data_IF_823824275514
#
_entry.id   IF_823824275514
#
_cell.length_a   1.000
_cell.length_b   1.000
_cell.length_c   1.000
_cell.angle_alpha   90.00
_cell.angle_beta   90.00
_cell.angle_gamma   90.00
#
_symmetry.space_group_name_H-M   'P 1'
#
loop_
_entity.id
_entity.type
_entity.pdbx_description
1 polymer ?
#
# COMPACT_ATOMS: atom_id res chain seq x y z
N UNK A 1 18.15 15.59 -3.92
CA UNK A 1 17.68 16.39 -1.95
C UNK A 1 16.37 16.40 -1.81
N UNK A 2 16.01 15.99 -0.88
CA UNK A 2 13.95 16.33 -0.30
C UNK A 2 14.05 17.67 -0.35
N UNK A 3 12.48 18.04 -1.01
CA UNK A 3 12.41 19.81 -1.64
C UNK A 3 11.20 19.94 -0.49
N UNK A 4 10.64 19.15 0.40
CA UNK A 4 9.64 19.44 1.56
C UNK A 4 10.00 18.35 2.88
N UNK A 5 9.55 18.72 4.30
CA UNK A 5 9.11 18.49 5.06
C UNK A 5 8.52 16.87 4.85
N UNK A 6 8.79 15.77 5.64
CA UNK A 6 8.29 14.51 5.04
C UNK A 6 6.97 14.44 6.50
N UNK A 7 6.65 15.59 7.08
CA UNK A 7 5.34 15.11 8.04
C UNK A 7 4.82 15.59 7.59
N UNK A 8 5.15 17.41 7.42
CA UNK A 8 4.22 18.55 7.20
C UNK A 8 3.95 19.35 5.71
N UNK A 9 4.68 18.05 4.93
CA UNK A 9 5.02 18.80 3.72
C UNK A 9 5.11 20.16 3.36
N UNK A 10 5.29 21.17 4.59
CA UNK A 10 5.46 22.63 4.21
C UNK A 10 7.34 22.26 3.10
N UNK A 11 7.15 23.40 2.29
CA UNK A 11 8.37 23.88 1.57
C UNK A 11 9.60 24.60 2.30
N UNK A 12 11.01 24.25 1.68
CA UNK A 12 12.27 25.14 2.22
C UNK A 12 11.68 26.61 2.29
N UNK A 13 10.98 27.48 3.62
CA UNK A 13 11.28 28.81 3.40
C UNK A 13 11.71 29.63 3.64
N UNK A 14 13.47 28.71 4.80
CA UNK A 14 14.73 29.74 4.81
C UNK A 14 15.53 28.51 5.59
N UNK A 15 14.58 27.73 6.93
CA UNK A 15 15.36 26.81 7.58
C UNK A 15 15.76 25.40 7.03
N UNK A 16 16.61 25.30 7.38
CA UNK A 16 17.78 24.05 6.82
C UNK A 16 17.10 23.07 7.52
N UNK A 17 16.36 21.90 6.59
CA UNK A 17 15.84 20.71 7.19
C UNK A 17 16.85 19.75 8.22
N UNK A 18 16.52 19.27 8.49
CA UNK A 18 17.36 18.40 9.49
C UNK A 18 17.14 16.96 8.62
N UNK A 19 18.10 16.30 8.57
CA UNK A 19 17.87 15.00 8.29
C UNK A 19 17.60 13.66 9.02
N UNK A 20 16.33 13.09 8.90
CA UNK A 20 16.81 11.67 9.60
C UNK A 20 18.19 11.49 9.97
N UNK A 21 18.66 11.01 11.32
CA UNK A 21 20.06 11.13 11.07
C UNK A 21 20.77 9.57 11.24
N UNK A 22 20.19 8.57 11.15
CA UNK A 22 19.93 7.38 11.16
C UNK A 22 19.75 6.77 9.72
N UNK A 23 18.68 6.61 8.54
CA UNK A 23 18.40 6.43 7.38
C UNK A 23 19.18 7.54 6.41
N UNK A 24 19.26 8.69 7.20
CA UNK A 24 19.24 10.12 6.19
C UNK A 24 18.34 10.33 4.58
N UNK A 25 17.37 9.71 4.45
CA UNK A 25 16.41 9.56 3.49
C UNK A 25 14.88 10.72 3.71
N UNK A 26 15.08 10.74 4.69
CA UNK A 26 13.90 11.66 5.16
C UNK A 26 14.44 13.24 5.52
N UNK A 27 13.62 14.55 5.60
CA UNK A 27 13.88 15.45 6.46
C UNK A 27 12.75 16.33 6.82
N UNK A 28 13.07 16.72 8.02
CA UNK A 28 12.21 17.78 8.76
C UNK A 28 12.38 18.93 9.28
N UNK A 29 11.44 19.76 9.00
CA UNK A 29 11.38 21.30 9.42
C UNK A 29 12.07 21.62 10.94
N UNK A 30 11.50 20.18 11.71
CA UNK A 30 11.37 20.62 13.41
C UNK A 30 11.79 19.40 13.76
N UNK A 31 12.39 19.21 14.67
CA UNK A 31 12.38 17.85 15.67
C UNK A 31 10.81 17.29 16.22
N UNK A 32 10.24 18.37 16.47
CA UNK A 32 8.33 18.10 16.60
C UNK A 32 8.18 17.06 15.34
N UNK A 33 8.32 17.59 14.74
CA UNK A 33 8.45 16.58 13.10
C UNK A 33 8.60 15.61 12.91
N UNK A 34 9.72 15.32 13.02
CA UNK A 34 10.41 14.45 13.51
C UNK A 34 9.87 13.38 14.10
N UNK A 35 9.50 13.69 15.48
CA UNK A 35 8.60 12.81 16.69
C UNK A 35 7.43 12.79 15.99
N UNK A 36 6.65 13.25 15.27
CA UNK A 36 5.16 13.07 15.18
C UNK A 36 5.28 12.09 13.72
N UNK A 37 6.28 12.24 12.92
CA UNK A 37 6.66 11.20 11.61
C UNK A 37 6.80 10.03 12.36
N UNK A 38 7.58 9.57 13.23
CA UNK A 38 8.12 8.46 13.90
C UNK A 38 7.19 7.12 14.14
N UNK A 39 6.54 7.19 14.74
CA UNK A 39 5.32 6.09 14.11
C UNK A 39 5.58 5.22 12.67
N UNK A 40 5.38 6.38 11.96
CA UNK A 40 5.27 5.65 10.43
C UNK A 40 6.41 5.92 9.47
N UNK A 41 7.71 6.51 10.35
CA UNK A 41 9.04 6.68 9.68
C UNK A 41 9.75 5.06 10.40
N UNK A 42 9.81 5.01 11.55
CA UNK A 42 11.02 4.04 12.26
C UNK A 42 10.69 2.72 11.34
N UNK A 43 9.56 2.16 11.10
CA UNK A 43 10.00 0.71 10.67
C UNK A 43 10.71 0.93 9.28
N UNK A 44 11.02 2.21 8.97
CA UNK A 44 11.44 2.02 7.71
C UNK A 44 12.71 2.90 8.19
N UNK A 45 13.23 3.33 9.05
CA UNK A 45 14.46 4.05 9.67
C UNK A 45 15.50 2.97 9.84
N UNK A 46 15.80 2.48 8.84
CA UNK A 46 17.15 1.49 8.69
C UNK A 46 18.02 1.64 7.82
N UNK A 47 19.08 1.13 7.47
CA UNK A 47 20.30 1.53 6.73
C UNK A 47 20.00 0.06 5.81
N UNK A 48 19.34 0.86 4.73
CA UNK A 48 19.01 -0.30 3.71
C UNK A 48 20.28 -1.70 3.43
N UNK A 49 19.33 -2.73 3.59
CA UNK A 49 20.08 -3.83 3.93
C UNK A 49 19.37 -4.50 2.64
N UNK A 50 20.27 -4.77 1.48
CA UNK A 50 19.55 -5.19 0.11
C UNK A 50 18.67 -6.44 0.50
N UNK A 51 19.33 -7.32 1.56
CA UNK A 51 18.39 -8.25 1.73
C UNK A 51 17.09 -8.67 2.65
N UNK A 52 17.52 -7.04 3.18
CA UNK A 52 16.03 -6.96 4.34
C UNK A 52 14.57 -6.21 3.54
N UNK A 53 13.94 -7.09 3.37
CA UNK A 53 12.57 -6.19 2.98
C UNK A 53 11.13 -6.05 3.70
N UNK A 54 10.65 -4.91 4.02
CA UNK A 54 9.62 -4.42 4.84
C UNK A 54 8.74 -4.37 4.01
N UNK A 55 7.82 -5.79 4.44
CA UNK A 55 6.10 -5.96 4.56
C UNK A 55 5.90 -5.73 5.15
N UNK A 56 3.92 -6.31 4.70
CA UNK A 56 3.12 -6.00 5.54
C UNK A 56 2.30 -7.21 6.26
N UNK A 57 2.08 -7.65 7.26
CA UNK A 57 1.22 -8.85 7.31
C UNK A 57 -0.35 -8.11 7.54
N UNK A 58 -0.95 -8.84 6.76
CA UNK A 58 -2.33 -8.58 7.02
C UNK A 58 -3.43 -9.26 7.58
N UNK A 59 -3.46 -9.23 8.79
CA UNK A 59 -4.36 -10.11 9.88
C UNK A 59 -5.76 -10.51 9.28
N UNK A 60 -5.91 -11.40 9.26
CA UNK A 60 -7.45 -12.23 8.79
C UNK A 60 -8.89 -10.88 9.35
N UNK A 61 -9.47 -10.65 8.79
CA UNK A 61 -10.76 -9.38 8.47
C UNK A 61 -11.75 -9.16 7.82
N UNK A 62 -12.90 -9.37 8.47
CA UNK A 62 -14.09 -9.16 7.16
C UNK A 62 -15.12 -7.98 7.48
N UNK A 63 -15.41 -7.81 6.30
CA UNK A 63 -16.69 -6.67 6.30
C UNK A 63 -16.03 -5.35 6.47
N UNK A 64 -14.61 -5.02 5.91
CA UNK A 64 -13.93 -3.88 6.10
C UNK A 64 -14.63 -2.49 5.19
N UNK A 65 -15.09 -2.93 4.30
CA UNK A 65 -15.79 -2.04 3.39
C UNK A 65 -17.21 -1.42 3.90
N UNK A 66 -18.28 -2.68 4.68
CA UNK A 66 -19.15 -2.87 4.52
C UNK A 66 -19.19 -1.89 6.07
N UNK A 67 -18.58 -1.96 6.64
CA UNK A 67 -18.61 -1.49 8.63
C UNK A 67 -17.84 -0.58 8.41
N UNK A 68 -17.16 0.22 7.47
CA UNK A 68 -16.20 1.37 7.47
C UNK A 68 -15.11 1.64 8.33
N UNK A 69 -14.42 0.11 8.83
CA UNK A 69 -13.03 -0.20 9.24
C UNK A 69 -12.38 0.62 8.73
N UNK A 70 -11.56 1.16 9.31
CA UNK A 70 -9.97 1.53 8.89
C UNK A 70 -9.32 0.38 8.62
N UNK A 71 -8.50 0.27 7.03
CA UNK A 71 -7.71 -0.88 6.81
C UNK A 71 -6.37 -0.81 7.44
N UNK A 72 -5.51 0.26 8.00
CA UNK A 72 -4.51 0.10 8.94
C UNK A 72 -4.78 -0.79 9.73
N UNK A 73 -6.04 -0.80 10.56
CA UNK A 73 -5.88 -1.55 12.16
C UNK A 73 -5.96 -3.37 11.55
N UNK A 74 -5.68 -3.55 10.42
CA UNK A 74 -5.16 -4.94 10.21
C UNK A 74 -4.03 -5.12 9.37
N UNK A 75 -3.16 -4.19 9.71
CA UNK A 75 -1.61 -4.29 9.34
C UNK A 75 -0.90 -4.17 10.58
N UNK A 76 0.14 -4.95 9.99
CA UNK A 76 1.35 -5.21 11.05
C UNK A 76 2.84 -5.33 10.11
N UNK A 77 3.82 -4.70 10.65
CA UNK A 77 4.95 -4.80 9.91
C UNK A 77 5.30 -6.17 10.02
N UNK A 78 5.97 -6.38 8.80
CA UNK A 78 6.60 -7.51 8.72
C UNK A 78 8.14 -7.65 7.87
N UNK A 79 8.94 -7.72 9.01
CA UNK A 79 10.23 -7.78 8.20
C UNK A 79 10.82 -9.17 7.96
N UNK A 80 10.54 -9.38 6.54
CA UNK A 80 11.54 -10.59 5.66
C UNK A 80 13.29 -9.64 5.34
N UNK A 81 13.54 -10.97 6.66
CA UNK A 81 15.13 -10.74 6.66
C UNK A 81 15.88 -12.11 6.08
N UNK A 82 14.98 -13.31 6.07
CA UNK A 82 15.22 -14.80 5.42
C UNK A 82 15.42 -14.28 3.85
N UNK A 83 16.41 -14.60 3.19
CA UNK A 83 16.36 -14.61 1.38
C UNK A 83 15.73 -15.91 1.18
N UNK A 84 15.76 -16.64 1.96
CA UNK A 84 14.73 -17.69 1.45
C UNK A 84 13.61 -18.01 1.86
N UNK A 85 12.76 -16.96 2.55
CA UNK A 85 11.33 -16.69 2.71
C UNK A 85 10.57 -17.30 1.45
N UNK A 86 9.34 -18.06 1.77
CA UNK A 86 8.68 -18.64 1.06
C UNK A 86 8.08 -17.43 0.21
N UNK A 87 7.54 -16.04 0.38
CA UNK A 87 6.72 -15.63 -0.42
C UNK A 87 7.41 -15.39 -1.89
N UNK A 88 9.05 -15.66 -1.79
CA UNK A 88 9.63 -15.40 -3.09
C UNK A 88 9.65 -16.30 -4.30
N UNK A 89 8.96 -17.43 -3.58
CA UNK A 89 9.18 -18.50 -4.54
C UNK A 89 7.46 -19.21 -4.14
N UNK A 90 6.45 -18.95 -3.51
CA UNK A 90 5.24 -19.31 -3.62
C UNK A 90 3.86 -18.03 -3.58
N UNK A 91 5.07 -16.88 -3.54
CA UNK A 91 3.92 -15.65 -3.19
C UNK A 91 3.66 -15.58 -5.29
N UNK A 92 2.45 -14.89 -4.69
CA UNK A 92 1.39 -14.39 -6.19
C UNK A 92 1.79 -13.32 -6.40
N UNK A 93 1.65 -12.68 -7.74
CA UNK A 93 1.73 -11.43 -8.32
C UNK A 93 0.31 -10.82 -7.95
N UNK A 94 0.21 -9.23 -7.80
CA UNK A 94 -1.17 -8.86 -7.72
C UNK A 94 -1.10 -7.94 -9.14
N UNK A 95 -1.73 -8.61 -10.14
CA UNK A 95 -1.68 -7.97 -11.42
C UNK A 95 -2.19 -6.60 -11.75
N UNK A 96 -3.43 -6.05 -10.37
CA UNK A 96 -3.35 -4.60 -10.56
C UNK A 96 -2.64 -3.20 -10.32
N UNK A 97 -1.59 -4.54 -8.83
CA UNK A 97 -0.90 -3.26 -8.73
C UNK A 97 0.22 -3.12 -9.10
N UNK A 98 0.78 -4.08 -9.62
CA UNK A 98 1.49 -4.11 -11.08
C UNK A 98 1.58 -3.23 -12.24
N UNK A 99 0.01 -2.96 -12.14
CA UNK A 99 -0.38 -2.15 -13.80
C UNK A 99 0.17 -0.95 -13.16
N UNK A 100 -0.02 -0.38 -12.24
CA UNK A 100 -0.37 0.52 -11.13
C UNK A 100 1.44 1.26 -11.00
N UNK A 101 2.31 0.26 -11.18
CA UNK A 101 3.89 0.78 -11.42
C UNK A 101 4.31 0.17 -9.69
N UNK A 102 3.24 -0.60 -9.07
CA UNK A 102 3.63 -0.46 -7.44
C UNK A 102 3.65 -2.18 -7.71
N UNK A 103 4.39 -3.29 -7.62
CA UNK A 103 4.56 -4.44 -7.95
C UNK A 103 4.68 -5.22 -6.63
N UNK A 104 3.48 -5.66 -6.84
CA UNK A 104 3.11 -6.47 -4.95
C UNK A 104 3.20 -7.76 -5.32
N UNK A 105 4.08 -8.28 -4.48
CA UNK A 105 3.88 -9.90 -3.72
C UNK A 105 2.66 -10.56 -2.50
N UNK A 106 1.49 -11.17 -2.85
CA UNK A 106 1.15 -11.68 -1.69
C UNK A 106 0.99 -13.57 -1.45
N UNK A 107 1.78 -13.43 -0.12
CA UNK A 107 1.77 -14.79 0.19
C UNK A 107 0.72 -15.00 1.09
N UNK A 108 -0.16 -16.47 0.93
CA UNK A 108 -0.73 -16.82 2.26
C UNK A 108 -0.19 -17.62 3.48
N UNK A 109 -0.27 -17.12 4.67
CA UNK A 109 0.25 -17.31 5.64
C UNK A 109 0.27 -18.88 6.28
N UNK A 110 1.15 -20.13 6.10
CA UNK A 110 0.47 -21.32 6.39
C UNK A 110 -0.11 -21.50 7.62
N UNK A 111 -1.23 -22.39 7.81
CA UNK A 111 -1.76 -22.60 9.50
C UNK A 111 -2.66 -21.38 10.05
N UNK A 112 -3.03 -20.78 9.05
CA UNK A 112 -3.59 -19.73 9.17
C UNK A 112 -4.89 -19.45 8.78
N UNK A 113 -5.84 -19.51 9.95
CA UNK A 113 -7.34 -19.26 8.82
C UNK A 113 -8.35 -17.85 9.52
N UNK A 114 -9.60 -18.24 9.22
CA UNK A 114 -10.09 -16.85 9.03
C UNK A 114 -10.44 -16.30 7.41
N UNK A 115 -11.58 -15.30 7.50
CA UNK A 115 -11.62 -14.52 6.29
C UNK A 115 -10.26 -13.47 5.58
N UNK A 116 -10.33 -13.11 5.00
CA UNK A 116 -9.24 -12.00 4.69
C UNK A 116 -9.64 -10.74 3.68
N UNK A 117 -10.55 -10.39 3.64
CA UNK A 117 -11.24 -9.45 2.63
C UNK A 117 -10.21 -8.74 1.81
N UNK A 118 -8.90 -7.75 2.53
CA UNK A 118 -8.00 -6.85 2.29
C UNK A 118 -7.55 -7.83 1.15
N UNK A 119 -7.04 -8.95 1.51
CA UNK A 119 -6.03 -9.97 0.40
C UNK A 119 -6.68 -10.13 -0.55
N UNK A 120 -7.87 -10.65 -0.25
CA UNK A 120 -8.74 -11.24 -1.74
C UNK A 120 -9.14 -9.63 -2.78
N UNK A 121 -9.35 -8.37 -2.22
CA UNK A 121 -9.06 -7.06 -2.96
C UNK A 121 -7.55 -6.99 -3.65
N UNK A 122 -6.78 -7.27 -3.21
CA UNK A 122 -5.69 -6.71 -3.11
C UNK A 122 -5.03 -7.47 -4.65
N UNK A 123 -5.37 -8.88 -4.37
CA UNK A 123 -5.65 -9.79 -5.10
C UNK A 123 -6.28 -10.35 -6.55
N UNK A 124 -6.36 -9.12 -7.22
CA UNK A 124 -7.56 -9.25 -8.36
C UNK A 124 -7.02 -9.05 -9.68
N UNK A 125 -7.46 -10.04 -10.48
CA UNK A 125 -6.95 -10.32 -11.95
C UNK A 125 -7.09 -8.64 -12.64
N UNK A 126 -6.51 -8.35 -13.41
CA UNK A 126 -6.54 -7.18 -14.43
C UNK A 126 -7.23 -7.20 -15.37
N UNK A 127 -7.45 -8.67 -15.59
CA UNK A 127 -8.48 -8.51 -16.95
C UNK A 127 -9.91 -8.81 -16.03
N UNK A 128 -10.39 -8.91 -15.74
CA UNK A 128 -11.91 -9.28 -15.14
C UNK A 128 -12.29 -8.65 -13.56
N UNK A 129 -11.11 -7.96 -12.88
CA UNK A 129 -11.25 -7.45 -11.83
C UNK A 129 -11.72 -8.85 -10.77
N UNK A 130 -11.54 -9.53 -10.68
CA UNK A 130 -12.11 -10.52 -9.70
C UNK A 130 -10.80 -10.89 -9.39
N UNK A 131 -10.72 -11.69 -8.07
CA UNK A 131 -9.86 -12.75 -7.31
C UNK A 131 -9.76 -14.26 -7.91
N UNK A 132 -8.63 -14.62 -8.17
CA UNK A 132 -8.65 -16.17 -8.52
C UNK A 132 -10.17 -16.80 -7.39
N UNK A 133 -10.23 -18.05 -8.05
CA UNK A 133 -11.02 -19.04 -7.19
C UNK A 133 -10.51 -19.80 -6.11
N UNK A 134 -9.33 -19.62 -5.81
CA UNK A 134 -8.51 -20.03 -4.69
C UNK A 134 -8.70 -18.77 -4.03
N UNK A 135 -8.41 -17.66 -3.91
CA UNK A 135 -8.50 -16.30 -3.12
C UNK A 135 -10.44 -16.37 -2.75
N UNK A 136 -11.08 -16.52 -3.55
CA UNK A 136 -12.70 -16.40 -3.10
C UNK A 136 -12.94 -17.01 -1.97
N UNK A 137 -12.47 -17.75 -1.40
CA UNK A 137 -12.42 -18.60 -0.17
C UNK A 137 -12.83 -17.93 1.07
N UNK A 138 -13.73 -18.43 2.25
CA UNK A 138 -13.69 -17.99 3.35
C UNK A 138 -12.20 -17.94 4.29
N UNK A 139 -11.61 -19.19 4.40
CA UNK A 139 -10.70 -19.43 4.95
C UNK A 139 -9.41 -19.46 4.41
N UNK A 140 -9.28 -18.01 4.48
CA UNK A 140 -7.78 -17.41 3.45
C UNK A 140 -6.68 -17.60 4.39
N UNK A 141 -7.04 -17.35 5.98
CA UNK A 141 -6.21 -16.38 6.56
C UNK A 141 -5.31 -14.90 6.53
N UNK A 142 -4.38 -15.00 7.30
CA UNK A 142 -3.63 -13.92 7.41
C UNK A 142 -2.50 -14.69 5.88
N UNK A 143 -2.20 -13.20 5.42
CA UNK A 143 -1.27 -12.83 4.05
C UNK A 143 -0.16 -12.27 4.58
N UNK A 144 1.09 -12.01 4.11
CA UNK A 144 2.51 -10.93 3.64
C UNK A 144 2.44 -10.83 2.46
N UNK A 145 2.60 -9.66 2.74
CA UNK A 145 2.52 -8.53 1.09
C UNK A 145 4.01 -7.75 1.38
N UNK A 146 4.91 -8.04 0.09
CA UNK A 146 5.96 -7.17 -0.12
C UNK A 146 6.06 -6.39 -0.96
N UNK A 147 6.66 -5.66 -1.36
CA UNK A 147 7.26 -5.07 -2.42
C UNK A 147 7.97 -6.13 -3.82
N UNK A 148 7.93 -6.33 -5.15
CA UNK A 148 8.61 -7.47 -5.73
C UNK A 148 10.36 -6.11 -5.86
N UNK A 149 9.75 -5.18 -6.19
CA UNK A 149 11.21 -4.60 -6.59
C UNK A 149 11.96 -4.46 -5.66
N UNK A 150 11.54 -4.76 -3.82
CA UNK A 150 12.23 -4.46 -2.88
C UNK A 150 12.25 -3.25 -2.21
N UNK A 151 11.56 -2.27 -2.69
CA UNK A 151 11.34 -1.00 -1.76
C UNK A 151 10.43 -0.93 -0.97
N UNK A 152 10.58 0.01 0.04
CA UNK A 152 9.50 0.27 0.88
C UNK A 152 7.66 0.49 0.68
N UNK A 153 7.41 -0.59 1.88
CA UNK A 153 6.16 -0.64 1.73
C UNK A 153 5.42 -0.28 2.77
N UNK A 154 4.80 0.55 2.95
CA UNK A 154 3.56 1.25 4.16
C UNK A 154 2.40 0.99 4.32
N UNK A 155 1.64 1.35 5.55
CA UNK A 155 0.53 1.14 5.65
C UNK A 155 -0.47 1.56 4.84
N UNK A 156 0.14 3.04 4.62
CA UNK A 156 -0.47 4.14 4.06
C UNK A 156 -0.73 3.93 2.80
N UNK A 157 0.40 3.61 1.76
CA UNK A 157 0.22 2.54 0.75
C UNK A 157 -0.67 1.73 0.17
N UNK A 158 -0.26 0.67 1.28
CA UNK A 158 -1.19 -0.71 1.22
C UNK A 158 -2.56 0.00 1.63
N UNK A 159 -3.30 0.63 2.30
CA UNK A 159 -4.39 1.07 2.35
C UNK A 159 -5.15 1.66 0.99
N UNK A 160 -3.81 2.41 0.65
CA UNK A 160 -4.23 3.38 -0.71
C UNK A 160 -4.79 2.35 -2.02
N UNK A 161 -3.86 1.46 -1.77
CA UNK A 161 -3.98 0.53 -2.64
C UNK A 161 -5.14 -0.19 -2.84
N UNK A 162 -5.79 -0.48 -1.47
CA UNK A 162 -6.88 -1.38 -1.15
C UNK A 162 -8.11 -0.53 -1.52
N UNK A 163 -7.99 1.06 -1.34
CA UNK A 163 -9.15 1.59 -1.45
C UNK A 163 -9.29 2.05 -2.88
N UNK A 164 -8.00 1.91 -3.58
CA UNK A 164 -7.92 1.65 -5.10
C UNK A 164 -9.16 0.29 -5.64
N UNK A 165 -8.53 -0.34 -4.87
CA UNK A 165 -8.75 -1.68 -5.67
C UNK A 165 -10.38 -2.48 -5.34
N UNK A 166 -10.94 -1.88 -4.22
CA UNK A 166 -11.90 -2.18 -3.91
C UNK A 166 -12.79 -1.26 -4.03
N UNK A 167 -13.30 -0.39 -2.77
CA UNK A 167 -13.75 0.72 -3.11
C UNK A 167 -14.09 1.69 -4.38
N UNK A 168 -12.80 2.07 -5.02
CA UNK A 168 -13.03 3.04 -6.30
C UNK A 168 -13.45 2.24 -7.49
N UNK A 169 -11.90 0.88 -7.53
CA UNK A 169 -12.39 0.15 -9.34
C UNK A 169 -13.89 -0.46 -9.17
N UNK A 170 -14.53 -0.97 -7.87
CA UNK A 170 -15.49 -1.55 -7.87
C UNK A 170 -16.60 -0.71 -7.97
N UNK A 171 -16.35 0.50 -7.97
CA UNK A 171 -17.35 1.74 -8.71
C UNK A 171 -17.75 1.09 -10.16
N UNK A 172 -16.88 0.93 -10.69
CA UNK A 172 -16.73 1.21 -12.29
C UNK A 172 -17.44 -0.48 -12.79
N UNK A 173 -18.14 -1.19 -14.14
CA UNK A 173 -18.80 -2.48 -14.52
C UNK A 173 -17.86 -2.52 -14.89
N UNK A 174 -17.25 -4.09 -14.51
CA UNK A 174 -16.10 -5.14 -15.01
C UNK A 174 -16.99 -5.76 -16.14
N UNK A 175 -18.28 -5.86 -16.07
CA UNK A 175 -19.25 -7.13 -17.68
C UNK A 175 -18.93 -6.15 -18.50
N UNK A 176 -18.54 -6.84 -19.92
CA UNK A 176 -18.47 -6.56 -21.14
C UNK A 176 -20.07 -5.67 -21.77
N UNK A 177 -20.96 -6.34 -21.37
CA UNK A 177 -22.24 -5.70 -21.54
C UNK A 177 -22.54 -4.43 -20.93
N UNK A 178 -22.12 -4.12 -19.95
CA UNK A 178 -22.42 -2.87 -19.15
C UNK A 178 -21.27 -2.14 -19.20
N UNK A 179 -20.02 -2.17 -19.78
CA UNK A 179 -18.97 -1.53 -20.06
C UNK A 179 -19.03 -0.40 -21.75
N UNK A 180 -20.17 -1.22 -22.38
CA UNK A 180 -20.93 -0.47 -23.44
C UNK A 180 -21.24 1.07 -23.17
N UNK A 181 -22.15 1.07 -22.43
CA UNK A 181 -22.67 2.15 -21.47
C UNK A 181 -22.14 3.12 -20.91
N UNK A 182 -19.94 2.71 -20.41
CA UNK A 182 -19.15 3.49 -19.93
C UNK A 182 -18.68 3.95 -20.51
N UNK A 183 -17.68 5.37 -20.82
CA UNK A 183 -16.77 5.78 -21.20
C UNK A 183 -15.70 5.22 -21.46
N UNK A 184 -15.48 4.07 -21.71
CA UNK A 184 -14.25 2.83 -21.85
C UNK A 184 -14.00 1.77 -20.84
N UNK A 185 -13.52 0.92 -21.16
CA UNK A 185 -13.09 -0.59 -20.66
C UNK A 185 -12.25 -0.33 -19.45
N UNK A 186 -12.61 -0.38 -18.17
CA UNK A 186 -12.12 -0.19 -16.62
C UNK A 186 -10.27 -0.40 -16.91
N UNK A 187 -10.10 -1.00 -17.61
CA UNK A 187 -8.75 -1.70 -17.72
C UNK A 187 -8.02 -0.73 -18.24
N UNK A 188 -8.20 0.49 -18.83
CA UNK A 188 -7.56 1.90 -18.88
C UNK A 188 -7.35 2.18 -17.82
N UNK A 189 -8.05 2.60 -16.57
CA UNK A 189 -7.62 2.89 -15.25
C UNK A 189 -6.69 2.30 -14.61
N UNK A 190 -6.31 1.26 -15.12
CA UNK A 190 -4.88 0.70 -14.77
C UNK A 190 -3.73 1.33 -15.29
N UNK A 191 -3.14 2.43 -14.95
CA UNK A 191 -2.16 3.19 -15.10
C UNK A 191 -1.46 3.84 -13.87
N UNK A 192 0.15 3.98 -14.08
CA UNK A 192 0.89 5.00 -13.36
C UNK A 192 0.31 6.10 -12.94
N UNK A 193 -0.40 6.98 -13.87
CA UNK A 193 -0.93 7.91 -13.61
C UNK A 193 -2.12 8.16 -13.40
N UNK A 194 -2.95 7.38 -12.93
CA UNK A 194 -4.60 7.30 -12.78
C UNK A 194 -4.35 6.81 -11.23
N UNK A 195 -3.55 5.85 -11.16
CA UNK A 195 -3.45 5.92 -9.51
C UNK A 195 -2.33 7.02 -8.67
N UNK A 196 -1.91 7.67 -9.43
CA UNK A 196 -0.73 8.84 -8.58
C UNK A 196 -2.23 9.80 -8.37
N UNK A 197 -3.13 9.85 -9.25
CA UNK A 197 -4.12 10.92 -9.20
C UNK A 197 -5.05 10.75 -8.18
N UNK A 198 -5.38 9.25 -7.95
CA UNK A 198 -6.09 8.95 -6.83
C UNK A 198 -5.38 8.78 -5.78
N UNK A 199 -4.47 8.50 -5.66
CA UNK A 199 -3.79 8.02 -4.29
C UNK A 199 -3.16 9.58 -3.79
N UNK A 200 -2.62 10.51 -4.60
CA UNK A 200 -2.51 11.77 -4.38
C UNK A 200 -3.76 12.64 -3.72
N UNK A 201 -5.39 12.37 -4.09
CA UNK A 201 -6.49 12.58 -3.69
C UNK A 201 -6.52 12.27 -2.33
N UNK A 202 -6.24 10.74 -2.43
CA UNK A 202 -6.96 9.87 -1.08
C UNK A 202 -5.71 10.33 0.04
N UNK A 203 -4.65 10.43 -0.05
CA UNK A 203 -3.54 10.72 0.97
C UNK A 203 -3.98 11.95 1.52
N UNK A 204 -4.53 13.19 0.43
CA UNK A 204 -4.97 14.38 0.88
C UNK A 204 -5.88 14.58 1.72
N UNK A 205 -7.26 13.74 1.47
CA UNK A 205 -8.60 13.60 2.75
C UNK A 205 -8.12 12.43 4.05
N UNK A 206 -6.83 11.86 3.73
CA UNK A 206 -7.12 11.11 5.13
C UNK A 206 -5.67 12.12 5.96
N UNK A 207 -5.01 12.97 5.21
CA UNK A 207 -4.23 13.79 6.03
C UNK A 207 -5.01 14.71 6.41
N UNK A 208 -6.17 15.43 5.88
CA UNK A 208 -7.58 16.52 6.37
C UNK A 208 -8.06 16.27 7.54
N UNK A 209 -7.89 14.86 7.33
CA UNK A 209 -8.93 14.10 8.21
C UNK A 209 -7.97 13.67 9.59
N UNK A 210 -6.57 13.73 10.04
CA UNK A 210 -5.61 14.36 10.71
C UNK A 210 -5.10 12.34 11.02
N UNK A 211 -5.33 11.83 10.45
CA UNK A 211 -4.68 10.24 10.12
C UNK A 211 -2.90 10.57 10.19
N UNK A 212 -2.38 9.94 10.80
CA UNK A 212 -0.84 9.94 10.64
C UNK A 212 -0.71 9.27 9.68
N UNK A 213 0.68 9.62 9.02
CA UNK A 213 1.39 8.72 8.03
C UNK A 213 0.91 8.96 6.56
N UNK A 214 -0.30 9.83 6.60
CA UNK A 214 -0.80 10.31 5.31
C UNK A 214 0.06 11.23 4.80
N UNK A 215 0.60 11.95 5.74
CA UNK A 215 1.69 13.49 5.34
C UNK A 215 2.28 13.57 3.83
N UNK A 216 2.82 12.61 3.44
CA UNK A 216 3.05 12.48 2.13
C UNK A 216 3.18 11.13 1.70
N UNK A 217 2.36 11.37 0.23
CA UNK A 217 2.70 10.30 -0.90
C UNK A 217 3.85 10.40 -1.65
N UNK A 218 4.51 8.84 -1.90
CA UNK A 218 5.55 8.54 -2.29
C UNK A 218 5.60 7.49 -3.76
N UNK A 219 4.88 8.45 -4.71
CA UNK A 219 4.35 7.13 -5.58
C UNK A 219 5.26 6.15 -6.51
N UNK A 220 7.11 6.39 -6.24
CA UNK A 220 7.90 5.17 -6.73
C UNK A 220 8.93 4.83 -5.42
N UNK A 221 8.42 4.68 -4.38
CA UNK A 221 9.78 4.40 -3.27
C UNK A 221 11.21 5.35 -3.65
N UNK A 222 12.03 5.31 -2.46
CA UNK A 222 13.29 6.22 -2.85
C UNK A 222 13.80 5.37 -3.53
#
# INVERSE_FOLDING_TARGET
MSTYCNNCRAKPSCTRYKKCSNCKTVSYCTERCQADHWPVHQPLCKPYDPNVVWGIRILSNNGVTKLKKLPMNFFQHEMISDPDHPIYREGEQCPVTERCGIPLIIYKVPNSTGPNEISVKLRIEASNGYAPPAWQVWDLGECIVVREDRKPLTKELLEALFSFNGPYLMTYPFDEAAQEEVWGPWQHLLNPTVWQIFALKHYDEQYQAGRPGFGCFLPGGI
#
